data_IF_347980065716
#
_entry.id   IF_347980065716
#
_cell.length_a   1.000
_cell.length_b   1.000
_cell.length_c   1.000
_cell.angle_alpha   90.00
_cell.angle_beta   90.00
_cell.angle_gamma   90.00
#
_symmetry.space_group_name_H-M   'P 1'
#
loop_
_entity.id
_entity.type
_entity.pdbx_description
1 polymer ?
#
# COMPACT_ATOMS: atom_id res chain seq x y z
N UNK A 1 39.76 3.92 8.25
CA UNK A 1 38.12 4.24 7.60
C UNK A 1 37.03 3.17 7.98
N UNK A 2 36.34 3.70 8.88
CA UNK A 2 35.09 2.87 9.39
C UNK A 2 34.11 2.97 8.38
N UNK A 3 34.16 1.78 7.93
CA UNK A 3 32.82 1.37 6.77
C UNK A 3 31.52 1.84 7.70
N UNK A 4 31.08 3.12 7.36
CA UNK A 4 29.29 3.23 7.87
C UNK A 4 28.26 2.29 6.77
N UNK A 5 27.77 0.93 7.86
CA UNK A 5 26.58 0.64 7.23
C UNK A 5 25.91 1.51 7.56
N UNK A 6 25.12 2.13 6.32
CA UNK A 6 23.80 2.76 6.10
C UNK A 6 23.05 1.54 6.07
N UNK A 7 22.25 1.24 6.82
CA UNK A 7 21.06 0.26 7.19
C UNK A 7 20.24 1.20 6.73
N UNK A 8 19.61 1.71 5.80
CA UNK A 8 18.87 2.61 5.12
C UNK A 8 17.74 1.42 5.37
N UNK A 9 16.95 1.96 6.23
CA UNK A 9 15.44 1.16 6.47
C UNK A 9 14.77 1.86 5.18
N UNK A 10 13.93 1.38 4.54
CA UNK A 10 13.19 1.95 3.38
C UNK A 10 12.62 3.10 3.91
N UNK A 11 12.84 4.01 3.07
CA UNK A 11 12.32 5.29 3.12
C UNK A 11 10.84 5.34 3.06
N UNK A 12 10.12 5.74 4.10
CA UNK A 12 8.59 5.83 3.91
C UNK A 12 7.72 5.90 3.14
N UNK A 13 7.97 7.16 1.44
CA UNK A 13 7.67 6.88 0.40
C UNK A 13 7.86 6.05 -0.20
N UNK A 14 9.25 5.60 -0.48
CA UNK A 14 9.08 3.82 -0.82
C UNK A 14 8.28 2.73 -0.80
N UNK A 15 8.12 2.29 0.76
CA UNK A 15 7.19 1.74 1.40
C UNK A 15 5.61 2.10 0.76
N UNK A 16 5.34 3.22 0.56
CA UNK A 16 4.29 4.00 0.09
C UNK A 16 3.88 3.24 -1.37
N UNK A 17 4.68 3.73 -2.16
CA UNK A 17 5.06 3.39 -3.80
C UNK A 17 4.94 2.63 -3.92
N UNK A 18 5.68 1.09 -3.46
CA UNK A 18 5.26 -0.38 -3.34
C UNK A 18 3.84 -0.56 -3.44
N UNK A 19 3.74 -0.10 -2.18
CA UNK A 19 1.77 -0.62 -1.45
C UNK A 19 1.54 0.34 -2.79
N UNK A 20 1.30 1.17 -3.30
CA UNK A 20 0.39 1.58 -4.33
C UNK A 20 0.61 0.72 -5.34
N UNK A 21 1.94 -0.07 -5.91
CA UNK A 21 2.04 -0.58 -7.36
C UNK A 21 1.40 -1.75 -7.24
N UNK A 22 1.64 -2.72 -6.46
CA UNK A 22 0.82 -3.92 -6.25
C UNK A 22 -0.52 -3.86 -5.91
N UNK A 23 -1.15 -2.61 -5.39
CA UNK A 23 -2.77 -2.75 -5.39
C UNK A 23 -2.86 -2.13 -6.73
N UNK A 24 -2.42 -1.34 -7.22
CA UNK A 24 -2.57 -0.94 -8.54
C UNK A 24 -2.47 -2.43 -9.91
N UNK A 25 -1.80 -3.18 -9.61
CA UNK A 25 -1.51 -4.01 -10.19
C UNK A 25 -2.55 -5.42 -10.30
N UNK A 26 -3.36 -5.27 -8.65
CA UNK A 26 -3.85 -6.38 -8.59
C UNK A 26 -5.59 -5.71 -9.15
N UNK A 27 -5.90 -4.17 -9.51
CA UNK A 27 -6.87 -4.10 -10.14
C UNK A 27 -7.37 -4.35 -11.64
N UNK A 28 -8.26 -4.60 -11.74
CA UNK A 28 -8.81 -5.11 -13.46
C UNK A 28 -8.57 -3.86 -14.51
N UNK A 29 -8.75 -2.50 -13.89
CA UNK A 29 -8.18 -1.45 -14.87
C UNK A 29 -7.26 -0.41 -14.04
N UNK A 30 -6.06 -1.02 -14.27
CA UNK A 30 -4.81 -0.14 -13.33
C UNK A 30 -4.36 0.87 -13.80
N UNK A 31 -5.27 1.63 -14.86
CA UNK A 31 -4.95 2.58 -15.39
C UNK A 31 -6.17 3.96 -14.77
N UNK A 32 -7.28 3.50 -14.11
CA UNK A 32 -8.03 3.87 -13.24
C UNK A 32 -7.45 4.00 -11.66
N UNK A 33 -6.71 3.76 -11.61
CA UNK A 33 -6.16 4.18 -9.81
C UNK A 33 -5.59 5.30 -9.70
N UNK A 34 -6.56 5.78 -8.78
CA UNK A 34 -6.48 6.89 -8.07
C UNK A 34 -6.01 7.33 -7.09
N UNK A 35 -4.73 7.53 -6.47
CA UNK A 35 -4.87 7.78 -4.67
C UNK A 35 -4.92 8.12 -4.19
N UNK A 36 -6.01 9.00 -3.13
CA UNK A 36 -5.37 10.24 -2.63
C UNK A 36 -4.49 10.35 -1.95
N UNK A 37 -4.43 11.98 -2.20
CA UNK A 37 -2.70 12.27 -1.88
C UNK A 37 -2.45 12.42 -0.32
N UNK A 38 -2.91 11.97 0.58
CA UNK A 38 -2.63 11.98 1.66
C UNK A 38 -2.88 10.35 2.39
N UNK A 39 -1.70 9.83 2.98
CA UNK A 39 -1.79 8.39 3.87
C UNK A 39 -1.48 8.53 5.28
N UNK A 40 -1.95 7.46 5.98
CA UNK A 40 -1.91 7.31 7.44
C UNK A 40 -0.35 6.48 7.26
N UNK A 41 0.70 6.92 7.61
CA UNK A 41 2.13 5.84 8.17
C UNK A 41 2.45 5.63 9.63
N UNK A 42 2.42 4.53 9.81
CA UNK A 42 2.77 3.81 11.66
C UNK A 42 3.69 2.93 11.30
N UNK A 43 5.18 3.35 11.61
CA UNK A 43 6.27 2.52 12.20
C UNK A 43 6.38 2.16 13.36
N UNK A 44 6.24 0.16 13.56
CA UNK A 44 5.72 -0.71 14.68
C UNK A 44 7.17 -1.53 14.81
N UNK A 45 8.05 -0.75 14.62
CA UNK A 45 9.37 -1.59 14.65
C UNK A 45 9.66 -2.82 13.95
N UNK A 46 9.21 -3.49 13.64
CA UNK A 46 9.68 -4.91 12.84
C UNK A 46 8.03 -4.31 11.65
N UNK A 47 7.59 -3.80 11.74
CA UNK A 47 6.93 -3.71 10.74
C UNK A 47 6.26 -1.88 10.74
N UNK A 48 5.61 -1.78 9.44
CA UNK A 48 5.32 -0.41 8.76
C UNK A 48 3.86 -0.79 8.24
N UNK A 49 3.33 -0.25 8.64
CA UNK A 49 1.70 0.27 8.72
C UNK A 49 1.15 1.59 7.21
N UNK A 50 0.60 1.59 5.91
CA UNK A 50 0.14 2.23 5.18
C UNK A 50 -1.29 2.39 5.26
N UNK A 51 -1.88 3.14 5.34
CA UNK A 51 -3.38 3.45 5.28
C UNK A 51 -3.66 4.18 4.33
N UNK A 52 -4.00 3.81 3.25
CA UNK A 52 -4.65 5.03 2.29
C UNK A 52 -5.62 5.02 1.26
N UNK A 53 -6.33 6.25 0.84
CA UNK A 53 -7.97 6.01 0.17
C UNK A 53 -7.48 5.94 -1.59
N UNK A 54 -8.13 5.00 -1.79
CA UNK A 54 -7.99 5.20 -3.77
C UNK A 54 -9.52 5.33 -3.92
N UNK A 55 -9.72 5.66 -5.01
CA UNK A 55 -10.44 5.48 -6.08
C UNK A 55 -9.75 4.55 -7.40
N UNK A 56 -11.10 3.52 -8.17
CA UNK A 56 -10.44 2.91 -9.36
C UNK A 56 -11.81 2.66 -10.53
N UNK A 57 -11.41 2.42 -11.09
CA UNK A 57 -13.00 1.73 -12.23
C UNK A 57 -13.00 0.49 -12.59
N UNK A 58 -13.96 -0.44 -12.65
CA UNK A 58 -14.35 -1.82 -13.01
C UNK A 58 -14.33 -1.59 -14.22
N UNK A 59 -14.44 -3.07 -14.72
CA UNK A 59 -14.87 -3.09 -16.04
C UNK A 59 -16.09 -2.97 -16.93
N UNK A 60 -16.80 -2.54 -15.89
CA UNK A 60 -18.24 -2.17 -16.25
C UNK A 60 -18.23 -0.56 -16.20
N UNK A 61 -17.37 -0.18 -15.72
CA UNK A 61 -17.50 1.41 -16.02
C UNK A 61 -17.64 1.86 -14.41
N UNK A 62 -17.81 1.12 -13.67
CA UNK A 62 -18.64 1.69 -12.30
C UNK A 62 -17.19 2.08 -11.30
N UNK A 63 -16.88 3.17 -10.44
CA UNK A 63 -15.69 3.68 -9.81
C UNK A 63 -16.25 2.95 -8.54
N UNK A 64 -15.50 2.43 -7.81
CA UNK A 64 -14.70 1.53 -6.44
C UNK A 64 -14.30 2.74 -5.85
N UNK A 65 -14.72 3.23 -4.96
CA UNK A 65 -13.64 3.69 -3.90
C UNK A 65 -13.82 2.63 -2.54
N UNK A 66 -12.38 3.03 -2.11
CA UNK A 66 -12.01 2.35 -0.65
C UNK A 66 -10.73 2.43 -0.05
N UNK A 67 -10.18 2.17 1.31
CA UNK A 67 -9.26 2.32 2.00
C UNK A 67 -8.41 0.77 1.29
N UNK A 68 -7.34 1.09 1.30
CA UNK A 68 -5.92 0.13 1.23
C UNK A 68 -5.36 0.36 2.93
N UNK A 69 -4.97 -1.15 3.28
CA UNK A 69 -4.18 -1.26 4.59
C UNK A 69 -3.34 -1.71 3.91
N UNK A 70 -1.72 -1.55 4.01
CA UNK A 70 -0.49 -2.13 3.57
C UNK A 70 0.75 -2.66 4.84
N UNK A 71 0.58 -3.73 4.92
CA UNK A 71 1.51 -4.25 6.10
C UNK A 71 3.19 -4.01 5.39
N UNK A 72 4.30 -3.61 5.79
CA UNK A 72 5.31 -3.92 5.26
C UNK A 72 6.35 -4.66 6.20
N UNK A 73 7.02 -5.73 5.85
CA UNK A 73 8.48 -6.63 6.52
C UNK A 73 9.31 -6.12 6.34
N UNK A 74 10.06 -4.77 7.62
CA UNK A 74 11.05 -4.23 7.21
C UNK A 74 12.32 -5.23 7.22
N UNK A 75 12.75 -6.35 7.83
CA UNK A 75 13.59 -6.90 7.53
C UNK A 75 13.71 -7.83 6.43
N UNK A 76 12.49 -8.22 5.89
CA UNK A 76 12.46 -8.95 5.05
C UNK A 76 12.10 -8.02 3.50
N UNK A 77 12.10 -6.96 3.50
CA UNK A 77 12.15 -5.37 2.46
C UNK A 77 10.70 -6.18 1.70
N UNK A 78 9.83 -6.32 1.74
CA UNK A 78 9.00 -6.74 1.05
C UNK A 78 6.94 -6.42 2.40
N UNK A 79 6.09 -6.70 1.19
CA UNK A 79 4.37 -6.39 1.76
C UNK A 79 4.46 -7.95 2.02
N UNK A 80 4.41 -7.90 4.03
CA UNK A 80 3.65 -8.74 4.48
C UNK A 80 2.00 -9.45 4.24
N UNK A 81 1.21 -7.94 3.97
CA UNK A 81 -0.03 -8.48 3.99
C UNK A 81 -0.54 -6.52 2.93
N UNK A 82 -1.46 -7.13 1.90
CA UNK A 82 -2.62 -5.92 1.31
C UNK A 82 -3.72 -6.12 1.66
N UNK A 83 -4.47 -5.06 2.19
CA UNK A 83 -6.06 -5.44 2.18
C UNK A 83 -6.64 -4.34 1.52
N UNK A 84 -7.38 -4.30 1.25
CA UNK A 84 -8.98 -3.24 0.95
C UNK A 84 -10.02 -3.05 1.64
N UNK A 85 -10.44 -2.04 2.27
CA UNK A 85 -11.84 -1.84 2.59
C UNK A 85 -12.26 -1.28 2.20
N UNK A 86 -13.43 -1.58 1.35
CA UNK A 86 -14.63 -1.15 1.26
C UNK A 86 -15.46 -0.16 2.09
N UNK A 87 -16.44 0.27 1.25
CA UNK A 87 -17.40 1.58 1.84
C UNK A 87 -18.08 1.01 3.28
N UNK A 88 -18.65 -0.50 3.39
CA UNK A 88 -19.00 -0.85 4.34
C UNK A 88 -18.06 -1.58 5.28
N UNK A 89 -17.40 -1.59 5.18
CA UNK A 89 -15.85 -1.72 6.59
C UNK A 89 -15.54 -3.13 5.95
N UNK A 90 -16.04 -4.31 4.93
CA UNK A 90 -15.37 -5.23 4.80
C UNK A 90 -13.64 -4.94 4.44
N UNK A 91 -13.00 -6.44 4.73
CA UNK A 91 -11.35 -6.41 4.19
C UNK A 91 -11.88 -7.65 3.45
N UNK A 92 -11.13 -7.14 2.19
CA UNK A 92 -10.39 -7.93 1.26
C UNK A 92 -9.02 -8.10 1.30
N UNK A 93 -8.29 -9.56 1.36
CA UNK A 93 -7.19 -9.39 1.30
C UNK A 93 -6.29 -9.46 -0.35
N UNK A 94 -5.53 -9.06 -0.57
CA UNK A 94 -5.14 -8.73 -1.94
C UNK A 94 -4.00 -10.02 -2.23
N UNK A 95 -4.25 -10.38 -2.81
CA UNK A 95 -3.17 -11.76 -3.60
C UNK A 95 -1.87 -11.27 -4.07
#
# INVERSE_FOLDING_TARGET
MSEATTSSAPDETEIVTECDLTLKAALVSPRSYDPSMAWDYKDQGSYATVLRKFEATNSFGASIGGTYLCKWDKAGERIASLETIDALGKHTLVR
#
